data_IF_289647862528
#
_entry.id   IF_289647862528
#
_cell.length_a   1.000
_cell.length_b   1.000
_cell.length_c   1.000
_cell.angle_alpha   90.00
_cell.angle_beta   90.00
_cell.angle_gamma   90.00
#
_symmetry.space_group_name_H-M   'P 1'
#
loop_
_entity.id
_entity.type
_entity.pdbx_description
1 polymer ?
#
# COMPACT_ATOMS: atom_id res chain seq x y z
N UNK A 1 4.67 70.64 -46.40
CA UNK A 1 3.48 69.47 -45.83
C UNK A 1 4.46 67.84 -45.14
N UNK A 2 3.66 68.08 -44.54
CA UNK A 2 4.38 66.56 -43.65
C UNK A 2 3.79 65.05 -44.58
N UNK A 3 4.39 64.40 -45.01
CA UNK A 3 4.38 62.68 -45.34
C UNK A 3 4.00 61.95 -43.65
N UNK A 4 2.55 61.13 -43.75
CA UNK A 4 2.85 59.94 -42.66
C UNK A 4 3.53 58.52 -43.52
N UNK A 5 3.95 57.63 -42.50
CA UNK A 5 4.06 56.71 -42.79
C UNK A 5 2.65 55.55 -42.98
N UNK A 6 2.99 54.77 -44.02
CA UNK A 6 1.59 53.59 -43.97
C UNK A 6 1.61 52.66 -42.96
N UNK A 7 1.03 52.08 -42.06
CA UNK A 7 0.89 51.16 -41.07
C UNK A 7 0.10 49.96 -41.31
N UNK A 8 0.77 48.83 -41.44
CA UNK A 8 0.02 47.86 -41.98
C UNK A 8 -0.23 46.87 -40.53
N UNK A 9 -1.39 46.98 -39.86
CA UNK A 9 -2.07 45.96 -39.33
C UNK A 9 -2.05 44.48 -39.61
N UNK A 10 -1.01 43.71 -38.97
CA UNK A 10 -1.61 42.36 -39.44
C UNK A 10 -2.54 41.93 -38.34
N UNK A 11 -3.46 41.51 -38.73
CA UNK A 11 -4.75 40.40 -38.05
C UNK A 11 -3.93 39.34 -37.15
N UNK A 12 -3.61 39.66 -36.10
CA UNK A 12 -3.36 38.33 -35.05
C UNK A 12 -4.52 37.54 -35.55
N UNK A 13 -5.23 36.39 -36.34
CA UNK A 13 -5.88 35.63 -35.88
C UNK A 13 -5.46 35.08 -34.67
N UNK A 14 -7.05 34.53 -34.28
CA UNK A 14 -7.19 34.09 -32.96
C UNK A 14 -7.06 32.77 -32.92
N UNK A 15 -6.39 31.67 -32.88
CA UNK A 15 -6.53 30.48 -33.07
C UNK A 15 -8.04 29.65 -31.76
N UNK A 16 -8.65 28.65 -32.51
CA UNK A 16 -9.47 28.48 -31.86
C UNK A 16 -9.43 27.81 -30.79
N UNK A 17 -10.08 28.21 -29.72
CA UNK A 17 -9.64 27.29 -28.34
C UNK A 17 -9.65 25.35 -28.69
N UNK A 18 -9.47 24.62 -28.56
CA UNK A 18 -9.75 22.97 -28.50
C UNK A 18 -10.73 23.30 -27.80
N UNK A 19 -11.87 22.26 -28.39
CA UNK A 19 -12.92 21.49 -27.79
C UNK A 19 -13.18 21.27 -26.72
N UNK A 20 -14.28 21.02 -25.44
CA UNK A 20 -13.95 20.69 -24.50
C UNK A 20 -14.19 18.93 -24.79
N UNK A 21 -13.81 18.14 -23.88
CA UNK A 21 -13.63 17.00 -24.12
C UNK A 21 -15.13 16.15 -24.08
N UNK A 22 -15.29 15.24 -25.22
CA UNK A 22 -16.42 13.90 -25.31
C UNK A 22 -16.54 13.38 -24.19
N UNK A 23 -17.63 13.59 -23.81
CA UNK A 23 -17.78 12.46 -22.48
C UNK A 23 -17.95 11.22 -23.00
N UNK A 24 -18.04 11.00 -24.32
CA UNK A 24 -18.43 9.85 -25.31
C UNK A 24 -16.85 9.09 -25.54
N UNK A 25 -15.95 9.72 -25.60
CA UNK A 25 -14.32 9.20 -25.34
C UNK A 25 -14.49 8.92 -23.48
N UNK A 26 -14.77 9.26 -22.79
CA UNK A 26 -14.08 9.34 -21.94
C UNK A 26 -14.87 8.02 -21.43
N UNK A 27 -16.44 7.70 -21.77
CA UNK A 27 -17.05 6.18 -21.71
C UNK A 27 -16.21 5.24 -22.79
N UNK A 28 -16.03 5.17 -23.80
CA UNK A 28 -15.30 4.46 -24.52
C UNK A 28 -14.31 4.06 -23.73
N UNK A 29 -13.30 4.88 -23.56
CA UNK A 29 -12.01 4.20 -23.22
C UNK A 29 -12.53 3.34 -21.52
N UNK A 30 -13.02 4.02 -20.69
CA UNK A 30 -13.19 3.15 -19.38
C UNK A 30 -14.28 1.89 -19.52
N UNK A 31 -14.91 1.77 -21.01
CA UNK A 31 -15.04 0.26 -20.91
C UNK A 31 -14.37 -0.70 -21.56
N UNK A 32 -13.48 -0.21 -22.46
CA UNK A 32 -12.10 -0.92 -22.39
C UNK A 32 -11.01 -1.35 -21.74
N UNK A 33 -11.25 -0.06 -20.73
CA UNK A 33 -10.24 -0.80 -19.45
C UNK A 33 -11.26 -1.94 -18.42
N UNK A 34 -12.39 -1.83 -18.19
CA UNK A 34 -13.27 -3.05 -17.41
C UNK A 34 -12.74 -4.17 -18.53
N UNK A 35 -13.47 -4.10 -20.23
CA UNK A 35 -12.90 -5.42 -20.59
C UNK A 35 -11.37 -6.08 -20.61
N UNK A 36 -10.72 -5.21 -20.29
CA UNK A 36 -9.31 -5.86 -20.37
C UNK A 36 -8.91 -6.31 -18.62
N UNK A 37 -9.69 -6.35 -17.62
CA UNK A 37 -9.60 -6.73 -16.81
C UNK A 37 -8.83 -7.88 -16.28
N UNK A 38 -9.96 -8.97 -16.76
CA UNK A 38 -10.03 -10.48 -16.75
C UNK A 38 -8.18 -10.41 -17.49
N UNK A 39 -7.74 -10.26 -18.29
CA UNK A 39 -6.16 -10.67 -18.73
C UNK A 39 -5.02 -9.98 -17.26
N UNK A 40 -5.33 -9.43 -16.54
CA UNK A 40 -4.23 -8.44 -15.78
C UNK A 40 -4.89 -9.03 -13.95
N UNK A 41 -5.92 -9.94 -13.62
CA UNK A 41 -5.58 -10.45 -12.71
C UNK A 41 -5.13 -11.75 -12.19
N UNK A 42 -4.69 -11.95 -11.29
CA UNK A 42 -4.26 -13.46 -11.08
C UNK A 42 -5.48 -14.51 -11.52
N UNK A 43 -5.26 -16.11 -11.69
CA UNK A 43 -5.72 -17.22 -11.50
C UNK A 43 -6.97 -17.40 -10.82
N UNK A 44 -8.40 -17.35 -10.65
CA UNK A 44 -9.43 -17.08 -9.70
C UNK A 44 -8.96 -19.10 -8.63
N UNK A 45 -7.69 -20.24 -9.06
CA UNK A 45 -7.12 -20.41 -8.05
C UNK A 45 -5.98 -20.62 -7.15
N UNK A 46 -5.77 -19.10 -7.73
CA UNK A 46 -4.98 -18.85 -6.32
C UNK A 46 -5.19 -18.58 -5.10
N UNK A 47 -6.23 -18.25 -4.48
CA UNK A 47 -6.98 -18.24 -2.97
C UNK A 47 -6.95 -19.38 -2.70
N UNK A 48 -7.31 -20.93 -3.55
CA UNK A 48 -7.18 -21.85 -3.03
C UNK A 48 -6.27 -22.17 -2.94
N UNK A 49 -4.68 -22.22 -3.39
CA UNK A 49 -3.23 -22.38 -3.66
C UNK A 49 -3.03 -22.16 -2.13
N UNK A 50 -3.51 -20.88 -1.35
CA UNK A 50 -3.31 -20.85 0.09
C UNK A 50 -3.92 -21.81 1.04
N UNK A 51 -5.09 -22.07 0.33
CA UNK A 51 -6.12 -22.84 1.27
C UNK A 51 -5.52 -24.35 1.86
N UNK A 52 -4.98 -24.80 0.34
CA UNK A 52 -4.32 -26.62 0.33
C UNK A 52 -2.93 -25.97 0.58
N UNK A 53 -2.19 -24.79 1.06
CA UNK A 53 -0.88 -24.83 1.21
C UNK A 53 0.14 -25.42 0.12
N UNK A 54 -0.09 -25.41 -0.91
CA UNK A 54 0.82 -25.34 -2.11
C UNK A 54 1.77 -23.94 -2.37
N UNK A 55 1.16 -22.82 -1.80
CA UNK A 55 1.78 -21.66 -2.22
C UNK A 55 1.72 -21.18 -0.43
N UNK A 56 3.00 -20.48 -0.08
CA UNK A 56 3.05 -20.18 1.40
C UNK A 56 2.70 -18.66 1.11
N UNK A 57 2.13 -18.39 2.37
CA UNK A 57 1.02 -16.84 2.80
C UNK A 57 2.03 -16.34 3.32
N UNK A 58 3.17 -16.77 4.07
CA UNK A 58 4.33 -16.28 4.95
C UNK A 58 4.93 -15.77 4.13
N UNK A 59 5.31 -16.84 3.16
CA UNK A 59 6.57 -16.33 2.11
C UNK A 59 6.15 -15.22 1.08
N UNK A 60 4.47 -14.85 0.43
CA UNK A 60 3.71 -13.87 0.08
C UNK A 60 3.80 -12.66 0.89
N UNK A 61 3.63 -12.70 2.24
CA UNK A 61 3.64 -11.42 3.10
C UNK A 61 4.97 -10.58 3.46
N UNK A 62 6.43 -11.46 3.56
CA UNK A 62 7.68 -11.39 3.53
C UNK A 62 7.98 -10.47 2.62
N UNK A 63 7.78 -11.22 1.21
CA UNK A 63 7.96 -10.66 -0.30
C UNK A 63 7.30 -9.31 0.08
N UNK A 64 6.03 -9.30 -0.40
CA UNK A 64 5.32 -7.87 -0.03
C UNK A 64 5.56 -6.89 1.01
N UNK A 65 5.77 -7.20 2.02
CA UNK A 65 6.92 -6.62 2.99
C UNK A 65 8.27 -5.78 2.55
N UNK A 66 9.09 -7.05 1.89
CA UNK A 66 9.99 -6.45 1.49
C UNK A 66 10.05 -5.52 -0.04
N UNK A 67 8.95 -5.73 -0.74
CA UNK A 67 8.93 -4.96 -1.90
C UNK A 67 8.22 -3.23 -1.79
N UNK A 68 7.54 -3.38 -0.59
CA UNK A 68 6.81 -1.88 0.36
C UNK A 68 7.86 -1.14 0.64
N UNK A 69 9.21 -1.82 1.61
CA UNK A 69 10.19 -1.09 1.86
C UNK A 69 10.99 -0.79 0.72
N UNK A 70 11.35 -1.50 -0.29
CA UNK A 70 12.12 -0.99 -1.44
C UNK A 70 11.79 0.15 -1.87
N UNK A 71 10.01 0.19 -2.32
CA UNK A 71 9.51 0.97 -3.15
C UNK A 71 9.51 2.90 -2.11
N UNK A 72 9.01 2.80 -0.90
CA UNK A 72 9.20 3.77 0.28
C UNK A 72 10.72 4.37 -0.11
N UNK A 73 12.00 3.42 0.07
CA UNK A 73 13.22 4.07 0.16
C UNK A 73 13.25 4.96 -0.90
N UNK A 74 13.28 4.41 -2.20
CA UNK A 74 13.57 4.65 -3.92
C UNK A 74 12.39 5.46 -3.96
N UNK A 75 11.18 5.64 -2.77
CA UNK A 75 10.42 6.88 -3.49
C UNK A 75 9.63 6.72 -4.80
N UNK A 76 9.55 5.55 -5.29
CA UNK A 76 8.43 4.93 -6.40
C UNK A 76 7.42 4.99 -6.33
N UNK A 77 6.64 5.40 -7.41
CA UNK A 77 5.39 4.96 -7.35
C UNK A 77 4.20 4.55 -6.75
N UNK A 78 3.17 4.69 -6.21
CA UNK A 78 2.00 3.34 -5.37
C UNK A 78 1.83 2.00 -6.37
N UNK A 79 1.80 2.86 -8.12
CA UNK A 79 1.55 2.15 -9.12
C UNK A 79 2.57 1.03 -9.32
N UNK A 80 3.80 1.18 -9.32
CA UNK A 80 5.07 0.52 -9.03
C UNK A 80 4.83 -0.65 -8.18
N UNK A 81 4.70 -0.41 -6.83
CA UNK A 81 4.82 -0.96 -5.75
C UNK A 81 3.46 -2.16 -6.14
N UNK A 82 2.07 -1.70 -6.46
CA UNK A 82 1.31 -2.48 -7.12
C UNK A 82 1.22 -3.22 -8.03
N UNK A 83 1.84 -2.53 -9.33
CA UNK A 83 2.25 -3.47 -10.46
C UNK A 83 3.69 -4.54 -9.70
N UNK A 84 4.45 -4.24 -8.94
CA UNK A 84 5.06 -5.49 -8.25
C UNK A 84 4.76 -6.71 -8.25
N UNK A 85 3.62 -6.11 -7.06
CA UNK A 85 2.82 -7.35 -6.70
C UNK A 85 1.92 -8.19 -7.44
N UNK A 86 1.35 -7.19 -8.41
CA UNK A 86 0.55 -7.68 -9.84
C UNK A 86 0.99 -8.65 -10.33
N UNK A 87 2.41 -8.69 -10.95
CA UNK A 87 3.00 -9.43 -11.47
C UNK A 87 3.37 -10.66 -10.58
N UNK A 88 3.87 -10.29 -9.38
CA UNK A 88 4.11 -11.43 -8.61
C UNK A 88 3.10 -12.46 -8.44
N UNK A 89 1.66 -12.12 -8.02
CA UNK A 89 0.61 -12.83 -7.33
C UNK A 89 0.29 -13.30 -9.31
N UNK A 90 0.01 -12.83 -10.41
CA UNK A 90 0.09 -13.38 -11.47
C UNK A 90 0.86 -14.55 -11.83
N UNK A 91 2.40 -14.47 -11.30
CA UNK A 91 3.23 -15.32 -11.57
C UNK A 91 2.78 -16.58 -10.41
N UNK A 92 2.61 -16.36 -9.11
CA UNK A 92 2.50 -17.36 -8.71
C UNK A 92 0.82 -18.47 -9.16
N UNK A 93 0.21 -17.52 -9.15
CA UNK A 93 -1.06 -18.20 -9.58
C UNK A 93 -1.10 -19.24 -10.87
N UNK A 94 -0.30 -19.29 -11.63
CA UNK A 94 0.16 -19.68 -13.13
C UNK A 94 1.28 -20.95 -13.08
N UNK A 95 2.39 -20.79 -11.83
CA UNK A 95 3.59 -21.13 -11.39
C UNK A 95 4.07 -21.72 -10.20
N UNK A 96 4.29 -22.71 -10.31
CA UNK A 96 4.82 -23.21 -8.67
C UNK A 96 6.19 -22.96 -8.49
N UNK A 97 6.97 -22.12 -7.27
CA UNK A 97 8.01 -22.24 -7.11
C UNK A 97 9.00 -23.41 -6.07
N UNK A 98 10.07 -23.88 -6.59
CA UNK A 98 10.46 -25.25 -5.90
C UNK A 98 10.23 -25.11 -4.24
N UNK A 99 9.36 -26.15 -3.98
CA UNK A 99 9.08 -25.73 -2.32
C UNK A 99 10.49 -26.71 -1.23
N UNK A 100 11.12 -27.31 -1.74
CA UNK A 100 12.30 -27.75 -0.82
C UNK A 100 13.88 -26.92 -1.29
N UNK A 101 13.64 -25.26 -1.53
CA UNK A 101 14.64 -25.14 -2.04
C UNK A 101 14.61 -23.38 -0.75
N UNK A 102 13.92 -23.65 0.41
CA UNK A 102 13.76 -22.44 1.00
C UNK A 102 13.09 -20.89 0.67
N UNK A 103 13.80 -20.13 1.42
CA UNK A 103 12.84 -18.64 1.09
C UNK A 103 13.53 -17.77 -0.44
N UNK A 104 14.76 -18.23 -0.95
CA UNK A 104 15.01 -17.54 -1.94
C UNK A 104 14.21 -17.59 -2.94
N UNK A 105 13.59 -18.45 -3.89
CA UNK A 105 13.38 -18.21 -5.19
C UNK A 105 12.20 -16.73 -4.53
N UNK A 106 11.46 -16.98 -3.63
CA UNK A 106 10.04 -16.01 -3.38
C UNK A 106 11.14 -14.21 -3.28
N UNK A 107 12.62 -14.28 -2.90
CA UNK A 107 12.88 -13.21 -2.49
C UNK A 107 13.30 -12.94 -4.50
N UNK A 108 13.84 -14.03 -5.47
CA UNK A 108 14.31 -13.83 -6.17
C UNK A 108 13.41 -12.97 -7.31
N UNK A 109 11.98 -13.89 -6.93
CA UNK A 109 11.14 -13.25 -7.99
C UNK A 109 10.25 -11.91 -7.43
N UNK A 110 10.43 -11.68 -6.23
CA UNK A 110 10.40 -9.95 -5.28
C UNK A 110 11.09 -9.32 -6.18
N UNK A 111 12.34 -9.39 -6.50
CA UNK A 111 13.51 -8.38 -7.08
C UNK A 111 13.02 -8.54 -8.56
N UNK A 112 13.01 -9.33 -9.25
CA UNK A 112 12.76 -9.44 -10.54
C UNK A 112 11.05 -8.95 -10.91
N UNK A 113 10.05 -8.67 -10.09
CA UNK A 113 8.87 -8.59 -10.20
C UNK A 113 9.17 -6.70 -9.78
N UNK A 114 9.60 -6.23 -8.98
CA UNK A 114 9.89 -5.05 -8.64
C UNK A 114 10.80 -4.27 -9.59
N UNK A 115 12.06 -4.64 -10.14
CA UNK A 115 12.37 -4.23 -11.54
C UNK A 115 12.11 -4.01 -12.60
N UNK A 116 11.01 -5.65 -12.32
CA UNK A 116 10.29 -4.94 -14.23
C UNK A 116 9.30 -3.97 -13.93
N UNK A 117 8.67 -3.70 -12.70
CA UNK A 117 7.59 -2.99 -12.64
C UNK A 117 8.43 -1.22 -12.46
N UNK A 118 9.38 -1.09 -12.17
CA UNK A 118 10.11 0.11 -12.23
C UNK A 118 10.94 0.24 -13.94
N UNK A 119 11.09 -0.41 -14.08
CA UNK A 119 11.53 0.00 -15.84
C UNK A 119 9.97 -0.03 -16.75
N UNK A 120 9.17 -0.23 -16.47
CA UNK A 120 7.86 0.23 -16.94
C UNK A 120 7.16 1.69 -16.44
N UNK A 121 7.51 2.14 -15.17
CA UNK A 121 6.58 3.22 -14.16
C UNK A 121 7.68 4.05 -14.20
N UNK A 122 9.12 3.83 -13.78
CA UNK A 122 9.63 4.85 -12.52
C UNK A 122 10.79 5.47 -14.13
N UNK A 123 10.76 7.13 -13.89
CA UNK A 123 11.83 7.63 -15.26
C UNK A 123 13.14 7.46 -14.95
N UNK A 124 13.67 6.92 -13.78
CA UNK A 124 15.20 6.90 -12.86
C UNK A 124 14.73 5.22 -12.55
N UNK A 125 15.57 4.38 -12.76
CA UNK A 125 15.49 2.80 -12.15
C UNK A 125 16.97 2.95 -11.80
N UNK A 126 16.79 2.60 -10.11
CA UNK A 126 18.10 2.02 -9.60
C UNK A 126 19.12 0.56 -10.35
N UNK A 127 19.86 0.50 -9.95
CA UNK A 127 21.08 -1.21 -10.61
C UNK A 127 20.16 -2.17 -9.81
N UNK A 128 20.05 -2.62 -10.55
CA UNK A 128 19.69 -4.66 -9.94
C UNK A 128 20.22 -4.72 -8.46
N UNK A 129 22.02 -4.19 -8.26
CA UNK A 129 22.17 -4.32 -6.97
C UNK A 129 21.68 -3.11 -6.07
N UNK A 130 21.33 -2.30 -6.37
CA UNK A 130 20.73 -0.83 -5.31
C UNK A 130 19.34 -1.35 -5.11
N UNK A 131 18.52 -2.31 -5.98
CA UNK A 131 17.27 -2.36 -5.37
C UNK A 131 17.37 -3.38 -4.12
N UNK A 132 18.30 -4.21 -4.07
CA UNK A 132 18.56 -5.79 -3.15
C UNK A 132 18.93 -5.14 -1.95
N UNK A 133 18.48 -4.21 -0.98
CA UNK A 133 18.59 -3.20 -0.02
C UNK A 133 17.75 -4.34 1.06
N UNK A 134 17.72 -3.69 2.77
CA UNK A 134 17.46 -4.00 3.92
C UNK A 134 17.46 -5.23 4.54
N UNK A 135 19.27 -5.89 4.60
CA UNK A 135 19.75 -6.94 4.95
C UNK A 135 19.27 -8.36 3.57
N UNK A 136 19.01 -8.08 2.76
CA UNK A 136 18.34 -9.48 1.86
C UNK A 136 19.43 -10.61 2.55
N UNK A 137 18.51 -11.60 2.76
CA UNK A 137 18.73 -13.01 2.61
C UNK A 137 19.88 -13.77 2.26
N UNK A 138 19.67 -13.09 0.84
CA UNK A 138 19.87 -13.65 -0.60
C UNK A 138 20.61 -12.51 -1.03
N UNK A 139 21.82 -11.79 -1.68
CA UNK A 139 22.20 -10.88 -2.64
C UNK A 139 22.30 -12.12 -3.99
N UNK A 140 21.32 -11.69 -5.08
CA UNK A 140 21.51 -12.48 -6.67
C UNK A 140 22.16 -11.49 -7.52
N UNK A 141 23.16 -11.88 -8.52
CA UNK A 141 23.49 -11.77 -9.56
C UNK A 141 22.61 -10.93 -10.08
N UNK A 142 22.84 -9.60 -11.09
CA UNK A 142 21.96 -9.31 -11.90
C UNK A 142 21.86 -10.16 -13.37
N UNK A 143 22.57 -10.67 -13.54
CA UNK A 143 22.50 -11.82 -14.63
C UNK A 143 21.11 -12.54 -14.28
N UNK A 144 21.18 -13.09 -12.79
CA UNK A 144 20.33 -14.14 -12.52
C UNK A 144 18.57 -13.37 -12.52
N UNK A 145 18.46 -12.57 -11.63
CA UNK A 145 17.35 -11.72 -11.61
C UNK A 145 16.84 -11.17 -12.83
N UNK A 146 17.91 -10.52 -14.08
CA UNK A 146 17.43 -10.75 -15.53
C UNK A 146 17.03 -12.14 -15.56
N UNK A 147 17.33 -13.06 -15.76
CA UNK A 147 17.12 -14.30 -16.15
C UNK A 147 15.32 -14.65 -15.63
N UNK A 148 15.12 -14.17 -14.29
CA UNK A 148 14.19 -14.35 -13.37
C UNK A 148 12.69 -13.23 -14.27
N UNK A 149 13.37 -12.03 -14.73
CA UNK A 149 12.29 -11.21 -15.44
C UNK A 149 11.97 -11.72 -16.79
N UNK A 150 12.79 -12.24 -17.25
CA UNK A 150 12.52 -12.50 -18.64
C UNK A 150 11.23 -13.79 -18.73
N UNK A 151 11.81 -14.98 -17.29
CA UNK A 151 10.54 -15.70 -17.00
C UNK A 151 9.21 -15.00 -16.34
N UNK A 152 9.15 -14.36 -15.92
CA UNK A 152 8.02 -13.46 -15.51
C UNK A 152 7.22 -12.63 -16.73
N UNK A 153 8.09 -12.07 -17.01
CA UNK A 153 7.82 -11.46 -18.55
C UNK A 153 6.70 -13.06 -19.44
N UNK A 154 7.86 -13.89 -19.86
CA UNK A 154 6.96 -15.10 -20.87
C UNK A 154 5.69 -15.76 -19.50
N UNK A 155 5.23 -15.44 -18.54
CA UNK A 155 4.59 -16.47 -17.78
C UNK A 155 3.47 -15.46 -17.93
N UNK A 156 3.17 -14.22 -18.07
CA UNK A 156 2.30 -12.71 -17.91
C UNK A 156 1.98 -12.63 -19.89
N UNK A 157 2.68 -13.40 -19.99
CA UNK A 157 2.45 -12.92 -22.29
C UNK A 157 2.82 -11.56 -22.83
N UNK A 158 3.69 -10.76 -21.67
CA UNK A 158 4.65 -9.53 -21.89
C UNK A 158 3.41 -8.61 -21.53
N UNK A 159 2.67 -9.09 -20.81
CA UNK A 159 1.21 -7.90 -20.43
C UNK A 159 1.61 -7.26 -19.40
N UNK A 160 2.96 -6.58 -19.12
CA UNK A 160 3.51 -5.59 -18.10
C UNK A 160 1.96 -3.71 -17.71
N UNK A 161 1.94 -4.02 -19.05
CA UNK A 161 1.14 -2.39 -18.77
C UNK A 161 -0.61 -3.07 -18.56
N UNK A 162 -0.55 -4.07 -16.92
CA UNK A 162 -1.62 -4.31 -16.46
C UNK A 162 -3.15 -2.89 -16.28
N UNK A 163 -3.91 -3.43 -16.42
CA UNK A 163 -5.18 -2.58 -16.23
C UNK A 163 -5.17 -2.61 -14.15
N UNK A 164 -4.90 -1.71 -13.75
CA UNK A 164 -5.21 -1.37 -12.27
C UNK A 164 -6.32 -0.23 -11.52
N UNK A 165 -6.32 -0.59 -10.22
CA UNK A 165 -7.37 0.43 -10.04
C UNK A 165 -7.00 1.87 -9.87
N UNK A 166 -5.34 2.08 -10.30
CA UNK A 166 -5.41 3.86 -10.38
C UNK A 166 -6.13 3.90 -11.61
N UNK A 167 -6.03 3.54 -12.90
CA UNK A 167 -6.29 3.71 -13.65
C UNK A 167 -8.03 4.11 -13.88
N UNK A 168 -8.87 3.83 -12.85
CA UNK A 168 -9.90 4.18 -12.84
C UNK A 168 -10.28 5.20 -11.48
N UNK A 169 -9.36 5.60 -10.74
CA UNK A 169 -9.26 6.58 -9.69
C UNK A 169 -9.65 7.88 -10.31
N UNK A 170 -9.10 8.59 -11.45
CA UNK A 170 -9.28 10.15 -11.91
C UNK A 170 -10.79 10.11 -12.27
N UNK A 171 -11.15 8.81 -13.28
CA UNK A 171 -12.51 8.93 -13.60
C UNK A 171 -13.54 8.62 -12.54
N UNK A 172 -13.21 8.20 -11.28
CA UNK A 172 -14.35 8.24 -10.35
C UNK A 172 -14.40 9.30 -9.20
N UNK A 173 -13.28 9.97 -9.20
CA UNK A 173 -12.65 11.67 -8.69
C UNK A 173 -13.13 12.50 -9.09
N UNK A 174 -12.77 12.72 -10.11
CA UNK A 174 -13.37 13.73 -11.26
C UNK A 174 -14.97 14.29 -10.52
N UNK A 175 -15.17 13.63 -10.91
CA UNK A 175 -17.16 13.93 -10.15
C UNK A 175 -16.93 14.23 -9.03
N UNK A 176 -16.28 14.58 -7.97
CA UNK A 176 -16.85 15.27 -6.43
C UNK A 176 -15.18 15.88 -6.27
N UNK A 177 -16.36 17.06 -5.46
CA UNK A 177 -15.27 17.86 -4.43
C UNK A 177 -14.25 17.42 -3.89
N UNK A 178 -13.63 17.85 -3.98
CA UNK A 178 -12.05 17.96 -3.00
C UNK A 178 -10.96 16.85 -3.41
N UNK A 179 -11.35 16.71 -5.17
CA UNK A 179 -10.60 15.69 -5.97
C UNK A 179 -9.49 15.38 -5.35
N UNK A 180 -8.70 16.55 -5.18
CA UNK A 180 -6.89 16.15 -5.06
C UNK A 180 -6.62 15.64 -3.77
N UNK A 181 -7.12 15.92 -2.98
CA UNK A 181 -7.01 14.74 -1.22
C UNK A 181 -7.81 13.60 -1.20
N UNK A 182 -8.70 13.58 -2.10
CA UNK A 182 -9.52 12.42 -2.62
C UNK A 182 -8.56 11.31 -3.14
N UNK A 183 -8.40 11.43 -4.32
CA UNK A 183 -7.40 11.33 -5.10
C UNK A 183 -6.22 10.20 -4.42
N UNK A 184 -5.08 11.00 -3.77
CA UNK A 184 -4.36 10.39 -2.87
C UNK A 184 -4.70 9.66 -1.65
N UNK A 185 -5.68 10.07 -1.08
CA UNK A 185 -6.25 9.07 -0.14
C UNK A 185 -7.09 7.53 -0.37
N UNK A 186 -7.21 7.58 -1.70
CA UNK A 186 -8.08 6.05 -2.38
C UNK A 186 -6.66 5.60 -2.97
N UNK A 187 -5.70 6.11 -3.41
CA UNK A 187 -4.16 5.64 -4.17
C UNK A 187 -4.14 4.90 -2.87
N UNK A 188 -3.82 5.37 -1.59
CA UNK A 188 -2.88 4.84 -0.26
C UNK A 188 -4.08 3.37 -0.08
N UNK A 189 -5.55 3.68 0.13
CA UNK A 189 -6.03 2.36 0.29
C UNK A 189 -5.78 1.42 -0.34
N UNK A 190 -5.96 1.64 -2.44
CA UNK A 190 -5.05 0.87 -3.46
C UNK A 190 -4.06 0.13 -2.49
N UNK A 191 -3.44 0.86 -2.60
CA UNK A 191 -1.63 0.41 -2.26
C UNK A 191 -2.11 -0.65 -1.10
N UNK A 192 -2.55 -0.11 -0.12
CA UNK A 192 -2.86 -1.02 1.43
C UNK A 192 -3.64 -2.27 1.05
N UNK A 193 -4.33 -2.42 -0.26
CA UNK A 193 -5.39 -4.24 -0.21
C UNK A 193 -3.84 -5.12 -0.96
N UNK A 194 -3.23 -4.94 -1.25
CA UNK A 194 -2.05 -6.00 -1.90
C UNK A 194 -1.89 -6.94 -0.91
N UNK A 195 -1.34 -6.36 -0.04
CA UNK A 195 -1.35 -6.98 1.32
C UNK A 195 -2.00 -8.15 1.58
N UNK A 196 -4.09 -7.90 1.97
CA UNK A 196 -4.96 -9.31 2.23
C UNK A 196 -5.57 -9.44 0.79
N UNK A 197 -5.41 -11.04 1.16
CA UNK A 197 -5.79 -12.39 -0.09
C UNK A 197 -6.96 -12.04 -0.71
N UNK A 198 -7.43 -11.16 0.15
CA UNK A 198 -9.25 -11.43 0.06
C UNK A 198 -9.69 -10.39 -1.28
N UNK A 199 -8.81 -9.24 -1.41
CA UNK A 199 -8.79 -8.21 -2.53
C UNK A 199 -8.57 -8.76 -3.79
N UNK A 200 -7.47 -10.01 -3.84
CA UNK A 200 -7.55 -10.54 -5.19
C UNK A 200 -8.70 -11.12 -6.02
N UNK A 201 -9.85 -11.18 -5.01
CA UNK A 201 -11.15 -11.91 -5.68
C UNK A 201 -11.92 -10.52 -6.20
N UNK A 202 -11.51 -10.03 -6.11
CA UNK A 202 -12.11 -7.99 -6.63
C UNK A 202 -11.66 -7.50 -7.94
N UNK A 203 -12.19 -6.70 -8.93
CA UNK A 203 -12.11 -6.36 -10.21
C UNK A 203 -11.22 -4.95 -10.03
N UNK A 204 -9.62 -4.91 -10.77
CA UNK A 204 -9.10 -3.79 -10.92
C UNK A 204 -10.41 -2.31 -10.27
N UNK A 205 -11.45 -2.02 -10.99
CA UNK A 205 -12.49 -1.09 -10.88
C UNK A 205 -13.61 -1.35 -9.68
N UNK A 206 -14.03 -2.35 -9.35
CA UNK A 206 -14.61 -2.69 -8.11
C UNK A 206 -13.56 -2.29 -7.02
N UNK A 207 -12.31 -2.16 -6.85
CA UNK A 207 -11.52 -1.82 -5.81
C UNK A 207 -11.16 -0.47 -5.86
N UNK A 208 -11.30 0.16 -7.28
CA UNK A 208 -10.83 1.86 -7.56
C UNK A 208 -12.47 2.25 -6.63
N UNK A 209 -13.60 1.89 -7.19
CA UNK A 209 -14.80 2.37 -6.76
C UNK A 209 -15.17 2.20 -4.96
N UNK A 210 -14.71 1.09 -4.56
CA UNK A 210 -14.50 0.89 -2.74
C UNK A 210 -13.24 1.86 -2.17
N UNK A 211 -12.30 1.84 -2.70
CA UNK A 211 -11.53 3.16 -2.04
C UNK A 211 -11.70 4.13 -1.98
N UNK A 212 -12.37 4.99 -3.55
CA UNK A 212 -13.35 6.19 -3.44
C UNK A 212 -13.98 6.06 -2.83
N UNK A 213 -15.24 5.67 -2.39
CA UNK A 213 -16.23 5.51 -1.50
C UNK A 213 -15.81 5.58 0.38
N UNK A 214 -14.84 4.92 0.16
CA UNK A 214 -13.84 4.65 1.81
C UNK A 214 -13.30 6.10 2.46
N UNK A 215 -12.75 6.21 0.59
CA UNK A 215 -11.76 8.08 1.85
C UNK A 215 -12.67 9.18 0.99
N UNK A 216 -13.83 9.39 0.54
CA UNK A 216 -14.95 10.12 0.49
C UNK A 216 -15.89 10.16 1.69
N UNK A 217 -16.14 9.07 2.30
CA UNK A 217 -16.94 8.57 3.75
C UNK A 217 -15.93 9.15 4.65
N UNK A 218 -14.43 8.84 4.83
CA UNK A 218 -13.86 9.40 5.78
C UNK A 218 -13.38 11.05 5.65
N UNK A 219 -13.77 11.87 4.49
CA UNK A 219 -13.55 13.23 4.48
C UNK A 219 -15.36 13.85 4.22
N UNK A 220 -16.25 13.43 4.34
CA UNK A 220 -17.56 14.33 4.08
C UNK A 220 -18.47 13.04 5.18
N UNK A 221 -19.29 13.70 6.09
CA UNK A 221 -21.10 13.42 6.49
C UNK A 221 -21.55 12.83 5.69
N UNK A 222 -21.17 12.01 4.89
CA UNK A 222 -22.67 11.81 3.99
C UNK A 222 -23.08 10.61 4.66
N UNK A 223 -24.79 11.07 5.35
CA UNK A 223 -25.53 9.95 5.58
C UNK A 223 -26.16 9.25 4.36
N UNK A 224 -26.46 7.73 5.62
CA UNK A 224 -26.23 6.34 4.45
C UNK A 224 -27.43 6.76 3.06
N UNK A 225 -27.73 7.67 2.41
CA UNK A 225 -28.34 8.12 0.92
C UNK A 225 -27.36 8.36 -0.02
N UNK A 226 -26.64 9.30 0.88
CA UNK A 226 -25.16 9.71 0.01
C UNK A 226 -24.19 8.67 -0.64
N UNK A 227 -24.33 7.50 -0.01
CA UNK A 227 -23.88 6.04 -0.36
C UNK A 227 -24.67 5.84 -1.83
N UNK A 228 -26.05 5.82 -2.11
CA UNK A 228 -26.56 5.53 -3.49
C UNK A 228 -26.16 6.60 -4.35
N UNK A 229 -25.58 7.73 -4.20
CA UNK A 229 -25.41 9.24 -4.88
C UNK A 229 -24.15 8.63 -5.43
N UNK A 230 -23.07 8.48 -4.81
CA UNK A 230 -21.55 8.23 -4.86
C UNK A 230 -21.69 7.25 -6.05
N UNK A 231 -22.66 6.00 -5.49
CA UNK A 231 -22.77 4.57 -6.43
C UNK A 231 -23.46 5.09 -7.64
N UNK A 232 -24.08 5.97 -7.79
CA UNK A 232 -24.53 6.68 -9.23
C UNK A 232 -23.63 7.21 -9.83
N UNK A 233 -22.23 7.92 -9.59
CA UNK A 233 -21.32 8.06 -10.26
C UNK A 233 -20.34 7.26 -11.08
N UNK A 234 -20.40 6.04 -10.19
CA UNK A 234 -19.15 5.33 -10.95
C UNK A 234 -20.03 4.43 -12.28
N UNK A 235 -19.32 4.15 -12.92
CA UNK A 235 -19.65 3.62 -14.77
C UNK A 235 -20.54 1.92 -14.43
N UNK A 236 -22.16 2.19 -15.16
CA UNK A 236 -23.19 1.21 -15.31
C UNK A 236 -22.86 -0.39 -15.01
N UNK A 237 -21.38 -0.55 -15.14
CA UNK A 237 -20.73 -1.81 -15.77
C UNK A 237 -20.13 -2.16 -14.54
N UNK A 238 -19.65 -1.53 -13.42
CA UNK A 238 -19.11 -2.04 -12.13
C UNK A 238 -20.10 -2.65 -10.97
N UNK A 239 -20.13 -3.82 -11.00
CA UNK A 239 -20.70 -4.36 -9.74
C UNK A 239 -20.82 -3.76 -8.31
N UNK A 240 -22.17 -3.08 -8.54
CA UNK A 240 -22.72 -2.38 -7.27
C UNK A 240 -22.80 -3.23 -6.02
N UNK A 241 -22.85 -4.37 -6.27
CA UNK A 241 -22.93 -4.99 -4.93
C UNK A 241 -21.16 -5.53 -4.55
N UNK A 242 -20.77 -6.30 -5.84
CA UNK A 242 -19.13 -6.26 -5.37
C UNK A 242 -18.40 -5.30 -4.67
N UNK A 243 -18.83 -4.19 -5.06
CA UNK A 243 -18.27 -3.15 -4.41
C UNK A 243 -18.37 -2.35 -3.43
N UNK A 244 -20.11 -2.81 -2.66
CA UNK A 244 -20.01 -2.74 -1.13
C UNK A 244 -19.29 -4.00 -0.76
N UNK A 245 -19.13 -5.41 -1.20
CA UNK A 245 -18.72 -6.38 -0.34
C UNK A 245 -17.02 -5.69 -0.07
N UNK A 246 -16.34 -5.29 -0.83
CA UNK A 246 -14.84 -4.66 -1.16
C UNK A 246 -14.87 -3.59 -0.52
N UNK A 247 -15.67 -2.79 -0.13
CA UNK A 247 -15.65 -1.36 0.61
C UNK A 247 -15.80 -2.02 2.01
N UNK A 248 -16.89 -2.88 2.46
CA UNK A 248 -16.70 -3.35 3.81
C UNK A 248 -15.63 -4.06 4.29
N UNK A 249 -14.51 -4.97 3.00
CA UNK A 249 -13.35 -5.62 3.11
C UNK A 249 -12.21 -4.23 3.76
N UNK A 250 -12.67 -3.28 3.46
CA UNK A 250 -11.53 -1.80 3.59
C UNK A 250 -11.84 -1.49 4.88
N UNK A 251 -12.66 -1.54 5.04
CA UNK A 251 -13.21 -0.50 6.61
C UNK A 251 -12.71 -1.48 7.43
N UNK A 252 -13.04 -2.79 7.22
CA UNK A 252 -12.98 -3.98 8.24
C UNK A 252 -11.15 -4.43 8.38
N UNK A 253 -10.52 -4.27 7.31
CA UNK A 253 -8.85 -4.61 7.18
C UNK A 253 -8.16 -3.29 7.08
N UNK A 254 -8.39 -2.26 7.03
CA UNK A 254 -7.93 -0.99 6.28
C UNK A 254 -8.16 -0.09 6.91
N UNK A 255 -8.91 0.25 7.74
CA UNK A 255 -9.47 1.64 8.08
C UNK A 255 -9.61 1.44 9.85
N UNK A 256 -9.39 -0.29 10.19
CA UNK A 256 -9.52 -0.04 11.53
C UNK A 256 -10.02 0.66 12.50
N UNK A 257 -11.45 0.46 13.44
CA UNK A 257 -11.99 1.42 13.57
C UNK A 257 -12.28 1.64 14.97
N UNK A 258 -11.13 2.42 15.70
CA UNK A 258 -11.13 2.60 17.06
C UNK A 258 -12.39 3.74 17.15
N UNK A 259 -12.93 2.83 18.55
CA UNK A 259 -14.78 3.12 18.72
C UNK A 259 -14.06 4.82 19.93
N UNK A 260 -13.48 5.65 19.12
CA UNK A 260 -12.93 6.45 20.31
C UNK A 260 -13.81 7.69 20.03
N UNK A 261 -14.88 8.18 19.38
CA UNK A 261 -15.58 9.04 19.28
C UNK A 261 -16.51 9.30 19.53
N UNK A 262 -17.73 8.33 19.55
CA UNK A 262 -18.88 8.14 20.55
C UNK A 262 -19.49 8.53 21.55
N UNK A 263 -18.86 9.51 22.04
CA UNK A 263 -19.36 10.97 22.89
C UNK A 263 -21.11 11.10 22.83
N UNK A 264 -21.68 10.25 23.52
CA UNK A 264 -22.79 10.27 23.62
C UNK A 264 -22.85 11.74 24.56
N UNK A 265 -23.20 12.77 24.27
CA UNK A 265 -23.40 13.68 25.43
C UNK A 265 -24.31 13.41 26.28
N UNK A 266 -23.75 13.67 27.80
CA UNK A 266 -24.73 13.45 28.80
C UNK A 266 -26.19 14.34 28.27
N UNK A 267 -27.15 13.86 28.69
CA UNK A 267 -28.51 14.44 28.29
C UNK A 267 -28.61 15.56 29.44
N UNK A 268 -28.79 16.78 29.03
CA UNK A 268 -29.13 18.11 30.48
C UNK A 268 -29.96 17.44 31.19
N UNK A 269 -30.38 16.90 31.60
CA UNK A 269 -31.52 16.42 32.65
C UNK A 269 -31.70 16.46 34.20
N UNK A 270 -32.90 17.53 34.47
CA UNK A 270 -32.58 17.95 35.51
C UNK A 270 -31.66 17.28 36.89
N UNK A 271 -31.18 17.58 37.93
CA UNK A 271 -30.83 16.83 38.80
C UNK A 271 -32.53 16.66 40.14
N UNK A 272 -32.29 15.51 40.80
CA UNK A 272 -33.33 15.56 42.21
C UNK A 272 -32.46 16.03 43.30
N UNK A 273 -33.02 16.63 44.21
CA UNK A 273 -32.41 17.07 45.09
C UNK A 273 -31.61 15.21 46.46
N UNK A 274 -30.57 15.77 46.80
CA UNK A 274 -30.19 14.72 48.24
C UNK A 274 -30.77 15.51 49.35
N UNK A 275 -31.44 13.95 50.21
CA UNK A 275 -31.61 13.95 51.19
C UNK A 275 -30.02 14.21 52.40
N UNK A 276 -30.58 15.05 53.43
CA UNK A 276 -29.66 15.49 54.24
C UNK A 276 -29.28 14.92 55.76
N UNK A 277 -27.40 15.06 55.54
CA UNK A 277 -26.29 14.60 56.19
C UNK A 277 -27.01 15.10 57.98
N UNK A 278 -27.02 14.24 59.01
CA UNK A 278 -27.02 14.36 60.00
C UNK A 278 -25.19 15.02 60.35
N UNK A 279 -25.59 15.79 62.32
CA UNK A 279 -24.36 16.20 62.50
C UNK A 279 -23.27 15.45 63.67
N UNK A 280 -22.51 15.37 63.39
CA UNK A 280 -21.39 14.36 64.74
C UNK A 280 -20.00 14.91 64.80
N UNK A 281 -19.91 15.60 65.75
CA UNK A 281 -19.04 16.34 65.88
C UNK A 281 -17.71 15.64 66.94
N UNK A 282 -16.81 16.15 66.61
CA UNK A 282 -15.45 16.44 67.24
C UNK A 282 -14.19 16.60 66.88
N UNK A 283 -13.22 17.73 67.45
CA UNK A 283 -11.77 17.41 67.42
C UNK A 283 -11.43 17.06 68.80
N UNK A 284 -9.79 16.15 68.06
CA UNK A 284 -8.84 16.13 68.94
C UNK A 284 -7.78 15.52 68.00
N UNK A 285 -6.37 16.93 67.86
CA UNK A 285 -4.89 16.79 68.31
C UNK A 285 -3.91 15.21 68.12
N UNK A 286 -2.77 15.40 67.09
CA UNK A 286 -1.41 14.92 67.89
C UNK A 286 -1.03 14.03 67.44
N UNK A 287 0.19 13.77 66.51
CA UNK A 287 1.22 13.08 66.63
C UNK A 287 1.24 11.34 66.94
N UNK A 288 2.45 11.14 65.32
CA UNK A 288 2.91 9.86 65.54
C UNK A 288 3.98 9.93 64.30
N UNK A 289 5.13 9.51 64.73
CA UNK A 289 6.20 9.94 63.31
C UNK A 289 6.17 8.27 62.70
N UNK A 290 6.95 8.12 61.60
CA UNK A 290 8.19 7.19 61.53
C UNK A 290 8.57 7.07 59.60
N UNK A 291 9.71 7.69 59.77
CA UNK A 291 10.92 7.41 58.44
C UNK A 291 10.43 6.45 57.69
N UNK A 292 10.44 6.40 56.20
CA UNK A 292 11.54 5.38 55.38
C UNK A 292 11.68 6.23 54.40
N UNK A 293 13.03 7.10 53.60
CA UNK A 293 12.96 7.75 52.40
C UNK A 293 13.54 6.73 51.64
N UNK A 294 13.28 6.83 50.46
CA UNK A 294 14.11 6.43 49.21
C UNK A 294 14.90 6.99 48.76
N UNK A 295 16.51 6.44 48.79
CA UNK A 295 17.12 6.80 47.70
C UNK A 295 18.03 5.47 47.20
N UNK A 296 19.24 5.96 45.84
CA UNK A 296 19.86 4.78 45.17
C UNK A 296 21.43 5.12 45.29
N UNK A 297 21.70 5.24 43.45
CA UNK A 297 23.28 3.85 43.85
C UNK A 297 24.43 4.29 43.66
N UNK A 298 25.16 3.85 44.15
CA UNK A 298 26.76 4.35 43.82
C UNK A 298 27.58 2.68 43.75
N UNK A 299 29.10 2.55 43.12
CA UNK A 299 30.24 1.65 42.53
C UNK A 299 31.09 1.61 43.71
N UNK A 300 31.83 0.62 43.41
CA UNK A 300 33.62 -0.08 43.79
C UNK A 300 33.51 -1.49 43.22
N UNK A 301 35.51 -2.19 42.97
CA UNK A 301 36.06 -1.76 41.97
C UNK A 301 37.04 -2.74 42.36
N UNK A 302 37.53 -2.88 41.08
CA UNK A 302 38.66 -4.17 40.74
C UNK A 302 38.48 -5.68 41.29
N UNK A 303 39.37 -6.51 41.28
CA UNK A 303 40.64 -7.00 39.83
C UNK A 303 40.79 -8.04 39.35
N UNK A 304 41.82 -8.47 38.83
CA UNK A 304 42.86 -8.36 37.91
C UNK A 304 43.56 -9.19 36.66
N UNK A 305 43.98 -10.37 36.69
CA UNK A 305 44.70 -10.92 35.56
C UNK A 305 45.43 -12.57 36.12
N UNK A 306 46.06 -13.18 35.39
CA UNK A 306 46.61 -13.20 33.85
C UNK A 306 46.86 -14.42 33.28
N UNK A 307 46.71 -14.50 31.46
CA UNK A 307 47.43 -15.80 30.60
C UNK A 307 46.21 -16.69 30.71
N UNK A 308 46.32 -17.55 29.39
CA UNK A 308 47.63 -18.21 28.28
C UNK A 308 47.11 -17.26 27.10
N UNK A 309 48.08 -17.13 26.21
CA UNK A 309 48.47 -17.22 24.54
C UNK A 309 49.06 -18.44 23.79
N UNK A 310 48.24 -18.74 23.00
CA UNK A 310 48.94 -19.88 21.83
C UNK A 310 48.57 -19.89 20.61
N UNK A 311 49.16 -20.36 19.31
CA UNK A 311 48.73 -19.99 18.16
C UNK A 311 49.95 -20.50 16.94
N UNK A 312 50.37 -20.62 15.95
CA UNK A 312 49.96 -22.50 15.69
C UNK A 312 50.91 -22.56 14.41
N UNK A 313 50.37 -23.95 14.10
CA UNK A 313 51.33 -24.75 13.37
C UNK A 313 49.84 -25.34 11.82
N UNK A 314 50.11 -25.10 10.19
CA UNK A 314 51.69 -25.18 10.03
C UNK A 314 51.54 -27.10 10.03
N UNK A 315 51.48 -27.48 8.83
CA UNK A 315 51.38 -27.28 7.31
C UNK A 315 51.98 -28.83 6.69
N UNK A 316 51.70 -29.03 5.39
CA UNK A 316 51.82 -30.00 4.74
C UNK A 316 51.64 -29.72 3.20
N UNK A 317 52.74 -30.50 2.13
CA UNK A 317 53.06 -30.82 1.01
C UNK A 317 51.80 -31.82 0.51
N UNK A 318 51.36 -32.29 -0.80
CA UNK A 318 51.79 -31.79 -2.32
C UNK A 318 52.85 -33.36 -2.77
N UNK A 319 52.88 -33.70 -3.88
CA UNK A 319 52.45 -33.78 -4.86
C UNK A 319 51.76 -35.00 -5.62
N UNK A 320 51.68 -35.69 -6.76
CA UNK A 320 51.23 -36.65 -7.39
C UNK A 320 52.51 -36.97 -8.28
N UNK A 321 52.27 -38.54 -9.16
CA UNK A 321 51.72 -38.15 -10.36
C UNK A 321 50.26 -38.86 -10.67
#
# INVERSE_FOLDING_TARGET
>A
MTTKPTTTFSHHQCLPLPPPPDDTTTTSSLTHLIDSEPNHMPSPSYISRFRDRTIDLTARQDSINWILKVHAHHRFSPLTAFLSVNYFDRFLSSHSLPRHSGSWPFQLLSVACLSLAAKMEEPNVPFILDLQIFEPKFVFEPKTVQRMELRVMGILNWRLRSVTPFDFLPHFVSNLPSSSSLLAASSNLVLSTIRVIDFLGFSPSTVAAAAVLCAAGASVDFAADGDRQLAAFFHERVNKERVRSCRQLMEEYLLDTCPSSRHKRPNSGSAPSAPASPIGVLDAASCASCDTRSENPGSTIQAERPTKRLRPSAATDVQPP
#
